data_IF_280104140512
#
_entry.id   IF_280104140512
#
_cell.length_a   1.000
_cell.length_b   1.000
_cell.length_c   1.000
_cell.angle_alpha   90.00
_cell.angle_beta   90.00
_cell.angle_gamma   90.00
#
_symmetry.space_group_name_H-M   'P 1'
#
loop_
_entity.id
_entity.type
_entity.pdbx_description
1 polymer ?
#
# COMPACT_ATOMS: atom_id res chain seq x y z
N UNK A 1 -34.03 6.02 30.97
CA UNK A 1 -33.55 4.79 30.32
C UNK A 1 -33.09 4.94 28.68
N UNK A 2 -34.53 5.65 28.02
CA UNK A 2 -33.72 5.99 26.10
C UNK A 2 -32.76 6.73 25.60
N UNK A 3 -32.69 7.99 26.85
CA UNK A 3 -30.81 8.64 26.54
C UNK A 3 -29.97 7.80 26.72
N UNK A 4 -29.92 6.80 27.44
CA UNK A 4 -28.96 5.76 27.35
C UNK A 4 -28.56 5.00 25.79
N UNK A 5 -29.59 4.56 25.75
CA UNK A 5 -29.93 3.95 24.10
C UNK A 5 -28.98 4.71 23.11
N UNK A 6 -29.86 5.97 23.09
CA UNK A 6 -28.91 6.91 22.02
C UNK A 6 -27.46 6.69 22.15
N UNK A 7 -27.06 7.32 23.52
CA UNK A 7 -25.25 7.23 23.40
C UNK A 7 -24.50 6.21 22.96
N UNK A 8 -25.31 4.97 23.54
CA UNK A 8 -24.77 3.77 22.67
C UNK A 8 -24.49 3.36 21.47
N UNK A 9 -26.04 4.13 20.79
CA UNK A 9 -25.90 3.87 18.97
C UNK A 9 -24.77 4.98 18.60
N UNK A 10 -24.40 6.21 19.02
CA UNK A 10 -23.60 7.28 18.66
C UNK A 10 -22.15 6.37 18.46
N UNK A 11 -21.82 5.58 20.28
CA UNK A 11 -20.69 5.57 20.19
C UNK A 11 -20.19 3.97 19.10
N UNK A 12 -21.25 3.26 18.72
CA UNK A 12 -21.27 2.40 18.14
C UNK A 12 -20.18 2.99 16.59
N UNK A 13 -20.60 3.91 15.94
CA UNK A 13 -19.60 4.49 14.64
C UNK A 13 -18.35 4.42 14.64
N UNK A 14 -17.60 4.87 15.44
CA UNK A 14 -16.51 5.06 15.96
C UNK A 14 -15.43 3.42 15.19
N UNK A 15 -16.27 2.57 15.59
CA UNK A 15 -15.64 1.26 15.45
C UNK A 15 -15.66 0.96 14.23
N UNK A 16 -16.28 1.47 13.19
CA UNK A 16 -16.53 1.24 11.89
C UNK A 16 -14.87 1.63 11.02
N UNK A 17 -13.69 0.46 10.87
CA UNK A 17 -12.34 1.03 9.81
C UNK A 17 -12.80 0.40 8.49
N UNK A 18 -12.79 1.12 7.84
CA UNK A 18 -13.04 1.05 6.30
C UNK A 18 -11.40 0.05 5.56
N UNK A 19 -10.72 0.61 6.59
CA UNK A 19 -8.75 0.13 6.17
C UNK A 19 -8.96 -0.72 5.29
N UNK A 20 -8.64 -1.27 4.73
CA UNK A 20 -7.84 -2.24 3.62
C UNK A 20 -6.45 -2.78 4.37
N UNK A 21 -6.58 -4.39 4.92
CA UNK A 21 -5.87 -5.23 5.65
C UNK A 21 -4.10 -5.42 4.59
N UNK A 22 -3.47 -5.44 5.08
CA UNK A 22 -2.22 -6.01 4.35
C UNK A 22 -2.54 -6.94 3.05
N UNK A 23 -3.08 -7.88 3.59
CA UNK A 23 -3.54 -9.04 2.61
C UNK A 23 -4.90 -8.37 1.31
N UNK A 24 -5.30 -7.74 1.63
CA UNK A 24 -6.32 -7.30 0.68
C UNK A 24 -5.38 -6.35 -0.42
N UNK A 25 -4.46 -5.57 0.52
CA UNK A 25 -3.61 -4.45 -0.46
C UNK A 25 -2.67 -5.31 -1.68
N UNK A 26 -2.30 -6.96 -1.10
CA UNK A 26 -1.61 -8.04 -1.83
C UNK A 26 -2.39 -8.65 -2.96
N UNK A 27 -3.87 -8.75 -2.67
CA UNK A 27 -4.68 -9.17 -3.48
C UNK A 27 -4.97 -8.15 -4.67
N UNK A 28 -4.97 -7.20 -4.09
CA UNK A 28 -5.40 -6.02 -5.50
C UNK A 28 -3.96 -5.71 -6.17
N UNK A 29 -3.18 -5.66 -5.21
CA UNK A 29 -1.73 -5.25 -6.23
C UNK A 29 -1.01 -6.61 -7.22
N UNK A 30 -1.57 -7.81 -7.07
CA UNK A 30 -1.65 -8.63 -7.69
C UNK A 30 -2.43 -8.81 -8.84
N UNK A 31 -3.35 -8.85 -8.79
CA UNK A 31 -4.44 -8.27 -9.58
C UNK A 31 -4.39 -7.09 -10.63
N UNK A 32 -3.94 -5.91 -9.95
CA UNK A 32 -3.31 -4.89 -11.03
C UNK A 32 -1.80 -5.23 -11.58
N UNK A 33 -0.86 -6.10 -10.69
CA UNK A 33 -0.18 -6.42 -11.83
C UNK A 33 -0.48 -6.80 -13.43
N UNK A 34 -1.31 -7.92 -13.02
CA UNK A 34 -1.76 -8.83 -14.27
C UNK A 34 -2.84 -8.02 -15.13
N UNK A 35 -3.39 -6.88 -14.71
CA UNK A 35 -4.47 -6.14 -15.22
C UNK A 35 -4.01 -5.40 -16.13
N UNK A 36 -2.93 -4.74 -15.77
CA UNK A 36 -1.85 -3.59 -16.26
C UNK A 36 -0.44 -4.13 -17.35
N UNK A 37 -0.63 -5.34 -17.18
CA UNK A 37 0.56 -6.29 -17.82
C UNK A 37 1.65 -5.74 -17.36
N UNK A 38 2.51 -5.05 -16.27
CA UNK A 38 2.87 -4.60 -15.34
C UNK A 38 4.02 -5.45 -14.68
N UNK A 39 5.34 -5.76 -15.31
CA UNK A 39 6.25 -6.81 -14.64
C UNK A 39 6.61 -6.73 -13.54
N UNK A 40 6.50 -5.56 -12.42
CA UNK A 40 6.68 -5.40 -10.94
C UNK A 40 6.43 -3.96 -10.89
N UNK A 41 5.83 -4.09 -9.55
CA UNK A 41 5.55 -2.84 -8.25
C UNK A 41 6.62 -2.82 -6.98
N UNK A 42 6.78 -1.84 -6.47
CA UNK A 42 6.58 -1.49 -4.77
C UNK A 42 5.71 -0.26 -4.44
N UNK A 43 4.89 -0.65 -3.45
CA UNK A 43 4.48 -0.15 -2.78
C UNK A 43 4.63 0.20 -1.29
N UNK A 44 4.66 2.13 -0.79
CA UNK A 44 4.87 2.24 0.71
C UNK A 44 3.10 2.89 1.04
N UNK A 45 2.89 2.33 1.91
CA UNK A 45 1.53 2.99 1.97
C UNK A 45 2.42 3.68 4.40
N UNK A 46 1.85 4.95 4.11
CA UNK A 46 2.23 5.84 5.46
C UNK A 46 0.82 6.52 6.48
N UNK A 47 1.01 5.92 7.12
CA UNK A 47 -0.36 6.36 7.76
C UNK A 47 -0.22 7.15 9.27
N UNK A 48 -0.30 8.66 9.47
CA UNK A 48 0.19 9.33 10.72
C UNK A 48 1.22 8.95 11.18
N UNK A 49 2.45 9.41 9.77
CA UNK A 49 4.33 9.27 9.64
C UNK A 49 4.17 8.03 10.17
N UNK A 50 3.36 6.96 10.11
CA UNK A 50 4.19 5.44 10.29
C UNK A 50 3.88 4.70 9.21
N UNK A 51 4.65 3.92 9.00
CA UNK A 51 4.50 2.83 7.37
C UNK A 51 3.99 1.73 7.87
N UNK A 52 2.48 1.80 7.10
CA UNK A 52 1.87 0.65 7.46
C UNK A 52 1.76 -0.36 6.55
N UNK A 53 2.10 -0.48 5.66
CA UNK A 53 2.68 -1.82 3.97
C UNK A 53 3.47 -0.76 3.59
N UNK A 54 4.72 -1.87 3.46
CA UNK A 54 5.96 -1.43 2.44
C UNK A 54 6.24 -2.83 1.68
N UNK A 55 6.17 -3.30 0.77
CA UNK A 55 6.21 -4.39 0.19
C UNK A 55 6.48 -4.01 -1.62
N UNK A 56 7.73 -5.27 -2.11
CA UNK A 56 7.45 -5.49 -3.39
C UNK A 56 6.76 -6.13 -4.10
N UNK A 57 6.06 -6.35 -4.98
CA UNK A 57 5.26 -7.44 -6.32
C UNK A 57 5.50 -7.37 -7.25
N UNK A 58 5.50 -8.59 -8.11
CA UNK A 58 6.11 -9.11 -9.27
C UNK A 58 7.10 -10.05 -9.32
N UNK A 59 8.27 -9.80 -10.71
CA UNK A 59 9.36 -10.08 -10.66
C UNK A 59 10.29 -9.36 -11.44
N UNK A 60 11.34 -9.12 -11.18
CA UNK A 60 12.47 -8.35 -11.74
C UNK A 60 13.14 -8.86 -12.83
N UNK A 61 12.67 -9.88 -13.74
CA UNK A 61 13.16 -10.19 -15.02
C UNK A 61 11.87 -11.39 -15.44
N UNK A 62 11.49 -11.64 -16.82
CA UNK A 62 11.09 -12.59 -16.75
C UNK A 62 11.34 -14.20 -17.29
N UNK A 63 13.09 -13.76 -17.61
CA UNK A 63 13.30 -14.80 -17.93
C UNK A 63 13.96 -15.05 -16.36
N UNK A 64 14.44 -14.60 -15.70
CA UNK A 64 14.80 -15.54 -14.04
C UNK A 64 13.79 -15.40 -13.56
N UNK A 65 12.79 -15.38 -13.34
CA UNK A 65 11.63 -15.08 -12.34
C UNK A 65 11.61 -14.61 -11.03
N UNK A 66 12.97 -14.03 -10.96
CA UNK A 66 13.13 -13.33 -9.81
C UNK A 66 12.23 -12.62 -8.84
N UNK A 67 11.59 -12.93 -7.77
CA UNK A 67 10.51 -11.88 -6.85
C UNK A 67 11.43 -10.57 -6.99
N UNK A 68 10.21 -9.49 -6.79
CA UNK A 68 10.56 -8.38 -6.36
C UNK A 68 10.89 -8.72 -4.52
N UNK A 69 11.77 -8.23 -4.14
CA UNK A 69 11.81 -7.86 -2.84
C UNK A 69 12.24 -6.42 -2.30
N UNK A 70 13.11 -6.38 -0.85
CA UNK A 70 12.90 -5.00 0.14
C UNK A 70 14.49 -4.50 -0.51
N UNK A 71 15.40 -5.09 -1.43
CA UNK A 71 16.68 -4.48 -1.69
C UNK A 71 16.18 -4.30 -3.25
N UNK A 72 15.54 -4.24 -4.23
CA UNK A 72 15.05 -4.74 -5.73
C UNK A 72 14.88 -2.78 -5.80
N UNK A 73 16.37 -2.81 -6.76
CA UNK A 73 16.16 -1.07 -7.21
C UNK A 73 15.05 -0.67 -8.52
N UNK A 74 14.39 0.12 -8.40
CA UNK A 74 13.76 0.90 -9.29
C UNK A 74 14.28 1.82 -9.98
N UNK A 75 14.81 2.14 -11.13
CA UNK A 75 15.11 2.78 -12.00
C UNK A 75 14.27 3.89 -12.22
N UNK A 76 14.34 4.95 -11.23
CA UNK A 76 13.58 6.58 -11.20
C UNK A 76 13.72 7.11 -12.36
N UNK A 77 12.92 7.05 -13.46
CA UNK A 77 13.08 8.25 -14.66
C UNK A 77 12.96 9.28 -14.11
N UNK A 78 14.10 10.35 -15.01
CA UNK A 78 14.38 11.81 -14.43
C UNK A 78 12.76 12.22 -14.17
N UNK A 79 12.49 12.98 -12.88
CA UNK A 79 11.64 13.75 -12.48
C UNK A 79 11.83 15.01 -11.91
N UNK A 80 11.96 15.33 -13.55
CA UNK A 80 12.46 17.09 -13.59
C UNK A 80 11.58 18.06 -13.43
N UNK A 81 10.62 17.97 -11.78
CA UNK A 81 10.31 19.12 -11.57
C UNK A 81 9.47 19.11 -9.70
N UNK A 82 9.92 17.73 -9.44
CA UNK A 82 9.53 17.91 -7.72
C UNK A 82 10.39 18.08 -6.93
N UNK A 83 10.44 19.15 -6.08
CA UNK A 83 11.43 19.50 -5.31
C UNK A 83 10.93 18.95 -4.35
N UNK A 84 12.55 18.53 -3.26
CA UNK A 84 12.81 18.56 -2.07
C UNK A 84 11.81 16.87 -1.15
N UNK A 85 12.29 15.95 -1.68
CA UNK A 85 12.23 14.73 -0.99
C UNK A 85 13.06 14.44 -0.40
N UNK A 86 13.70 14.24 0.99
CA UNK A 86 14.27 13.09 1.50
C UNK A 86 14.02 11.52 1.43
N UNK A 87 15.05 11.04 0.91
CA UNK A 87 14.94 9.48 0.70
C UNK A 87 14.86 9.07 2.07
N UNK A 88 13.31 8.03 1.92
CA UNK A 88 12.60 7.39 2.46
C UNK A 88 13.80 5.57 2.20
N UNK A 89 14.47 5.73 2.96
CA UNK A 89 15.42 4.88 2.85
C UNK A 89 14.79 4.18 4.79
#
# INVERSE_FOLDING_TARGET
MKQFLFAALLLSSYVLSAQYTSVQIDSLLEDALEKFEVARASIVIVKNGKVIHSKGYGVKSYTTKEKVNKHTQFGLATFNHFGHYESFT
#
